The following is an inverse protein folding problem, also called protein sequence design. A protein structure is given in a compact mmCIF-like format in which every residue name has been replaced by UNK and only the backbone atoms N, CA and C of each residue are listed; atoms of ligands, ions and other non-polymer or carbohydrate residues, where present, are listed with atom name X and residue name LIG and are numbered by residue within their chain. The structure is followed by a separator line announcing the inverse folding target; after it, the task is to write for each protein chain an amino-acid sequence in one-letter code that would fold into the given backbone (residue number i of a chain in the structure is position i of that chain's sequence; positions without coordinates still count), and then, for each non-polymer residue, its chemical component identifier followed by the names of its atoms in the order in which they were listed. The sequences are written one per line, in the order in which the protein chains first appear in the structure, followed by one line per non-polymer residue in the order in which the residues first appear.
data_IF_994368225101
#
_entry.id   IF_994368225101
#
_cell.length_a   1.000
_cell.length_b   1.000
_cell.length_c   1.000
_cell.angle_alpha   90.00
_cell.angle_beta   90.00
_cell.angle_gamma   90.00
#
_symmetry.space_group_name_H-M   'P 1'
#
loop_
_entity.id
_entity.type
_entity.pdbx_description
1 polymer ?
#
# COMPACT_ATOMS: atom_id res chain seq x y z
N UNK A 1 -8.86 89.46 44.77
CA UNK A 1 -8.78 88.44 45.75
C UNK A 1 -8.48 87.65 44.11
N UNK A 2 -7.14 86.74 43.88
CA UNK A 2 -6.33 86.66 42.85
C UNK A 2 -6.43 84.55 42.89
N UNK A 3 -7.06 84.45 41.66
CA UNK A 3 -7.40 82.87 41.50
C UNK A 3 -6.60 82.56 40.55
N UNK A 4 -5.10 81.85 41.03
CA UNK A 4 -4.22 81.26 40.30
C UNK A 4 -4.53 80.12 39.08
N UNK A 5 -3.80 80.29 37.62
CA UNK A 5 -4.22 79.84 36.25
C UNK A 5 -3.38 78.11 36.06
N UNK A 6 -3.73 77.78 36.47
CA UNK A 6 -2.75 76.50 36.70
C UNK A 6 -2.89 75.56 34.88
N UNK A 7 -1.90 75.56 34.87
CA UNK A 7 -1.26 75.31 32.82
C UNK A 7 -1.29 73.69 33.00
N UNK A 8 -2.02 73.22 32.71
CA UNK A 8 -1.68 71.63 32.30
C UNK A 8 -1.30 71.58 31.06
N UNK A 9 0.84 71.06 31.33
CA UNK A 9 1.49 70.57 30.19
C UNK A 9 1.06 69.02 29.93
N UNK A 10 0.61 69.09 28.78
CA UNK A 10 0.41 67.73 28.29
C UNK A 10 1.84 66.97 27.93
N UNK A 11 1.56 65.76 28.72
CA UNK A 11 2.35 64.50 28.93
C UNK A 11 2.23 63.97 28.24
N UNK A 12 3.17 64.16 27.11
CA UNK A 12 3.33 63.34 25.78
C UNK A 12 4.71 62.40 26.34
N UNK A 13 3.77 61.61 27.11
CA UNK A 13 4.87 59.94 27.26
C UNK A 13 4.97 59.35 26.02
N UNK A 14 6.35 59.14 25.72
CA UNK A 14 6.64 58.71 24.38
C UNK A 14 6.79 57.14 24.19
N UNK A 15 6.22 56.29 24.59
CA UNK A 15 6.41 54.91 25.23
C UNK A 15 5.17 53.82 24.93
N UNK A 16 4.11 54.35 24.04
CA UNK A 16 3.18 53.16 23.52
C UNK A 16 3.77 52.35 22.92
N UNK A 17 4.31 50.92 23.02
CA UNK A 17 4.20 49.70 22.89
C UNK A 17 3.90 49.44 21.23
N UNK A 18 4.76 49.54 20.25
CA UNK A 18 4.08 49.65 19.04
C UNK A 18 3.40 48.67 18.42
N UNK A 19 3.08 47.69 19.36
CA UNK A 19 2.25 46.75 19.27
C UNK A 19 0.50 46.76 19.27
N UNK A 20 0.22 47.87 19.61
CA UNK A 20 -1.19 48.03 19.92
C UNK A 20 -1.81 49.20 19.02
N UNK A 21 -0.45 49.26 17.55
CA UNK A 21 -0.62 50.01 16.61
C UNK A 21 -1.67 48.84 15.65
N UNK A 22 -3.41 49.82 15.54
CA UNK A 22 -4.44 48.73 14.30
C UNK A 22 -3.81 48.82 13.15
N UNK A 23 -3.05 49.34 12.35
CA UNK A 23 -1.95 49.44 11.06
C UNK A 23 -1.34 47.89 11.48
N UNK A 24 -0.16 48.12 12.48
CA UNK A 24 0.88 46.94 12.94
C UNK A 24 -0.03 45.76 13.21
N UNK A 25 -1.58 45.68 14.07
CA UNK A 25 -2.18 44.73 14.07
C UNK A 25 -3.09 44.16 12.45
N UNK A 26 -3.24 44.11 11.79
CA UNK A 26 -3.80 44.30 10.67
C UNK A 26 -2.67 43.53 9.97
N UNK A 27 -1.46 44.23 9.93
CA UNK A 27 -0.26 43.28 8.71
C UNK A 27 -0.10 42.73 9.52
N UNK A 28 -0.07 42.24 11.19
CA UNK A 28 0.50 40.65 11.25
C UNK A 28 -0.87 39.78 11.20
N UNK A 29 -2.22 40.40 11.33
CA UNK A 29 -3.13 39.43 10.56
C UNK A 29 -3.02 38.95 9.61
N UNK A 30 -2.69 40.01 8.80
CA UNK A 30 -2.49 40.08 7.10
C UNK A 30 -1.41 38.83 6.97
N UNK A 31 -0.79 38.48 7.13
CA UNK A 31 0.67 38.11 7.35
C UNK A 31 0.58 36.73 7.86
N UNK A 32 0.20 36.64 8.93
CA UNK A 32 -0.75 35.27 9.58
C UNK A 32 -1.54 34.26 8.58
N UNK A 33 -2.20 35.14 8.19
CA UNK A 33 -3.18 34.08 6.50
C UNK A 33 -2.84 33.70 5.77
N UNK A 34 -1.37 34.48 4.92
CA UNK A 34 -0.88 34.25 3.87
C UNK A 34 0.26 33.37 4.24
N UNK A 35 1.29 33.57 5.98
CA UNK A 35 1.53 32.07 6.06
C UNK A 35 0.48 30.80 6.35
N UNK A 36 -0.24 30.90 7.05
CA UNK A 36 -1.64 30.11 6.88
C UNK A 36 -1.79 29.54 5.94
N UNK A 37 -2.29 30.09 4.84
CA UNK A 37 -2.65 29.56 3.58
C UNK A 37 -1.45 28.50 2.79
N UNK A 38 -0.16 29.51 2.60
CA UNK A 38 1.35 28.68 2.22
C UNK A 38 1.38 27.21 2.88
N UNK A 39 1.34 27.38 4.43
CA UNK A 39 1.64 26.43 5.23
C UNK A 39 0.35 24.61 4.54
N UNK A 40 -0.71 25.47 4.47
CA UNK A 40 -1.80 24.36 4.14
C UNK A 40 -1.75 23.76 2.53
N UNK A 41 -0.89 24.82 1.89
CA UNK A 41 -0.83 24.13 0.16
C UNK A 41 0.54 23.42 0.68
N UNK A 42 1.07 23.46 1.18
CA UNK A 42 2.53 22.79 1.41
C UNK A 42 2.13 21.56 1.83
N UNK A 43 1.21 21.57 2.50
CA UNK A 43 0.81 19.89 3.21
C UNK A 43 -0.29 19.37 2.28
N UNK A 44 -1.27 20.21 1.69
CA UNK A 44 -1.81 19.69 0.39
C UNK A 44 -1.28 18.77 -0.23
N UNK A 45 0.00 19.29 -0.65
CA UNK A 45 1.05 18.86 -2.17
C UNK A 45 1.03 17.99 -1.44
N UNK A 46 2.50 18.04 -0.21
CA UNK A 46 3.08 16.64 0.79
C UNK A 46 1.69 15.51 0.83
N UNK A 47 0.90 15.41 0.90
CA UNK A 47 -0.45 14.65 1.38
C UNK A 47 -0.32 14.22 -0.04
N UNK A 48 -0.47 14.35 -1.19
CA UNK A 48 -0.71 14.03 -2.57
C UNK A 48 0.26 13.45 -3.09
N UNK A 49 1.32 13.60 -2.78
CA UNK A 49 2.87 12.97 -2.95
C UNK A 49 2.54 11.25 -1.98
N UNK A 50 1.95 11.38 -1.18
CA UNK A 50 2.13 10.20 -0.05
C UNK A 50 1.87 8.61 -0.99
N UNK A 51 0.59 8.67 -1.85
CA UNK A 51 0.25 6.81 -2.40
C UNK A 51 1.29 6.85 -3.18
N UNK A 52 2.63 7.25 -3.95
CA UNK A 52 3.83 6.60 -3.88
C UNK A 52 4.31 5.82 -2.92
N UNK A 53 4.16 5.92 -2.35
CA UNK A 53 5.25 5.21 -0.76
C UNK A 53 4.37 4.27 -0.42
N UNK A 54 3.09 3.66 -1.18
CA UNK A 54 2.62 2.44 -0.49
C UNK A 54 2.41 1.50 -1.98
N UNK A 55 3.31 1.56 -3.05
CA UNK A 55 3.71 0.67 -3.88
C UNK A 55 3.68 -0.67 -3.04
N UNK A 56 3.17 -1.54 -3.46
CA UNK A 56 3.88 -2.97 -3.03
C UNK A 56 4.95 -3.65 -4.09
N UNK A 57 5.97 -4.04 -3.47
CA UNK A 57 6.95 -4.09 -5.00
C UNK A 57 6.72 -5.81 -5.41
N UNK A 58 5.71 -5.86 -6.21
CA UNK A 58 5.75 -7.03 -6.89
C UNK A 58 6.43 -7.54 -7.52
N UNK A 59 7.25 -8.71 -7.72
CA UNK A 59 8.45 -9.17 -7.97
C UNK A 59 7.54 -9.33 -9.86
N UNK A 60 7.84 -9.22 -11.24
CA UNK A 60 7.30 -10.00 -12.37
C UNK A 60 7.06 -11.12 -12.71
N UNK A 61 8.37 -11.69 -12.40
CA UNK A 61 8.40 -13.00 -12.55
C UNK A 61 8.95 -14.08 -11.03
N UNK A 62 8.04 -14.75 -10.91
CA UNK A 62 8.93 -15.94 -9.98
C UNK A 62 9.25 -17.83 -10.46
N UNK A 63 9.45 -18.07 -10.02
CA UNK A 63 9.84 -19.71 -9.97
C UNK A 63 9.21 -20.00 -8.90
N UNK A 64 8.22 -20.72 -8.72
CA UNK A 64 7.64 -22.02 -7.97
C UNK A 64 8.52 -23.35 -8.00
N UNK A 65 8.86 -23.63 -6.53
CA UNK A 65 9.58 -25.32 -6.59
C UNK A 65 9.00 -25.26 -5.60
N UNK A 66 9.55 -26.28 -4.70
CA UNK A 66 8.88 -27.07 -3.29
C UNK A 66 9.76 -26.24 -2.53
N UNK A 67 9.11 -26.77 -0.87
CA UNK A 67 9.83 -25.56 0.39
C UNK A 67 11.62 -26.23 0.07
N UNK A 68 12.04 -25.14 1.02
CA UNK A 68 13.75 -25.80 1.31
C UNK A 68 14.04 -26.57 1.75
N UNK A 69 15.18 -26.99 1.63
CA UNK A 69 15.77 -28.19 2.51
C UNK A 69 14.86 -29.56 1.22
N UNK A 70 14.17 -29.59 0.60
CA UNK A 70 13.48 -30.64 -0.21
C UNK A 70 14.13 -30.71 -1.61
N UNK A 71 14.05 -31.79 -2.25
CA UNK A 71 14.25 -32.48 -3.73
C UNK A 71 12.85 -32.09 -4.21
N UNK A 72 12.89 -31.53 -5.87
CA UNK A 72 11.94 -31.20 -6.38
C UNK A 72 11.78 -32.95 -7.19
N UNK A 73 10.52 -33.00 -7.54
CA UNK A 73 10.11 -34.42 -8.24
C UNK A 73 10.85 -34.20 -10.14
N UNK A 74 11.68 -34.93 -10.53
CA UNK A 74 12.45 -34.63 -11.63
C UNK A 74 11.26 -34.54 -12.95
N UNK A 75 9.55 -34.85 -12.36
CA UNK A 75 8.54 -34.81 -13.81
C UNK A 75 8.10 -33.63 -13.51
N UNK A 76 8.38 -32.74 -12.50
CA UNK A 76 7.56 -31.14 -12.01
C UNK A 76 8.69 -30.83 -11.32
N UNK A 77 9.69 -30.17 -11.62
CA UNK A 77 10.84 -29.42 -10.84
C UNK A 77 10.26 -28.29 -10.29
N UNK A 78 9.72 -27.76 -11.26
CA UNK A 78 9.48 -26.07 -11.03
C UNK A 78 8.21 -25.29 -12.01
N UNK A 79 7.58 -24.19 -11.48
CA UNK A 79 6.40 -23.39 -12.09
C UNK A 79 6.99 -22.26 -12.66
N UNK A 80 6.71 -21.64 -13.47
CA UNK A 80 7.12 -19.74 -13.77
C UNK A 80 5.85 -19.19 -13.40
N UNK A 81 5.52 -18.18 -12.73
CA UNK A 81 4.73 -17.34 -12.41
C UNK A 81 4.68 -16.29 -12.55
N UNK A 82 4.04 -15.34 -13.49
CA UNK A 82 3.92 -13.95 -13.47
C UNK A 82 2.70 -13.06 -13.24
N UNK A 83 3.23 -12.25 -11.96
CA UNK A 83 2.29 -11.48 -11.61
C UNK A 83 1.82 -10.15 -12.61
N UNK A 84 2.40 -10.07 -13.62
CA UNK A 84 1.82 -9.14 -14.67
C UNK A 84 0.70 -9.87 -15.33
N UNK A 85 0.92 -11.16 -15.46
CA UNK A 85 -0.44 -11.81 -16.28
C UNK A 85 -1.71 -12.27 -15.36
N UNK A 86 -1.67 -11.98 -14.26
CA UNK A 86 -2.65 -11.75 -13.21
C UNK A 86 -2.77 -10.48 -12.62
N UNK A 87 -2.19 -9.46 -13.20
CA UNK A 87 -2.80 -7.90 -12.97
C UNK A 87 -4.28 -7.70 -12.65
N UNK A 88 -5.21 -8.15 -13.31
CA UNK A 88 -6.41 -8.11 -13.06
C UNK A 88 -7.00 -8.77 -11.68
N UNK A 89 -6.05 -9.35 -11.12
CA UNK A 89 -6.33 -10.61 -9.78
C UNK A 89 -6.12 -9.81 -8.83
N UNK A 90 -6.55 -9.57 -7.43
CA UNK A 90 -6.66 -8.81 -6.44
C UNK A 90 -5.99 -9.71 -5.69
N UNK A 91 -4.88 -9.25 -4.98
CA UNK A 91 -4.27 -9.39 -3.83
C UNK A 91 -4.35 -11.09 -3.16
N UNK A 92 -5.32 -10.55 -2.77
CA UNK A 92 -6.00 -11.62 -1.75
C UNK A 92 -6.98 -12.40 -2.13
N UNK A 93 -7.34 -12.45 -3.45
CA UNK A 93 -7.19 -13.40 -4.11
C UNK A 93 -6.32 -15.04 -4.21
N UNK A 94 -4.88 -14.50 -4.09
CA UNK A 94 -3.85 -15.53 -3.75
C UNK A 94 -3.50 -15.41 -2.90
N UNK A 95 -3.09 -14.47 -2.13
CA UNK A 95 -2.40 -14.28 -0.71
C UNK A 95 -3.33 -13.67 0.21
N UNK A 96 -4.15 -15.29 0.48
CA UNK A 96 -5.54 -15.14 0.88
C UNK A 96 -5.51 -15.00 3.29
N UNK A 97 -4.44 -14.51 2.87
CA UNK A 97 -3.42 -14.19 4.18
C UNK A 97 -3.50 -12.77 4.69
N UNK A 98 -3.54 -11.77 3.33
CA UNK A 98 -3.22 -10.93 2.88
C UNK A 98 -4.22 -9.98 3.43
N UNK A 99 -4.23 -9.10 4.25
CA UNK A 99 -5.26 -8.13 4.83
C UNK A 99 -5.42 -6.67 4.12
N UNK A 100 -4.66 -6.76 2.99
CA UNK A 100 -4.18 -5.15 2.07
C UNK A 100 -3.79 -4.37 2.97
N UNK A 101 -2.71 -4.63 4.32
CA UNK A 101 -1.76 -4.02 4.72
C UNK A 101 -0.36 -5.08 5.10
N UNK A 102 0.82 -4.56 5.45
CA UNK A 102 1.80 -5.76 6.01
C UNK A 102 2.79 -6.19 4.95
N UNK A 103 3.48 -7.40 5.17
CA UNK A 103 4.29 -7.99 4.13
C UNK A 103 3.63 -9.19 3.53
N UNK A 104 3.90 -9.71 2.60
CA UNK A 104 3.14 -10.47 1.82
C UNK A 104 3.72 -12.09 2.12
N UNK A 105 3.39 -12.92 2.55
CA UNK A 105 4.16 -14.02 2.75
C UNK A 105 3.95 -14.85 1.70
N UNK A 106 5.34 -15.93 1.62
CA UNK A 106 5.52 -16.94 1.07
C UNK A 106 4.29 -18.24 1.03
N UNK A 107 3.88 -18.55 -0.30
CA UNK A 107 2.86 -20.16 0.32
C UNK A 107 3.62 -20.84 1.03
N UNK A 108 5.18 -20.86 0.59
CA UNK A 108 5.96 -21.95 1.35
C UNK A 108 5.61 -22.07 2.64
N UNK A 109 5.82 -20.58 3.57
CA UNK A 109 5.85 -20.16 4.65
C UNK A 109 4.88 -20.90 5.22
N UNK A 110 3.91 -21.70 5.03
CA UNK A 110 2.57 -21.97 5.68
C UNK A 110 2.25 -23.33 5.19
N UNK A 111 2.50 -23.65 3.45
CA UNK A 111 1.69 -24.92 3.01
C UNK A 111 3.11 -25.72 3.04
N UNK A 112 3.84 -26.08 3.97
CA UNK A 112 5.43 -27.18 3.94
C UNK A 112 5.08 -28.49 3.48
N UNK A 113 4.11 -29.24 4.29
CA UNK A 113 3.80 -30.40 4.12
C UNK A 113 3.58 -30.88 2.59
N UNK A 114 4.27 -31.96 2.49
CA UNK A 114 4.29 -33.39 1.13
C UNK A 114 3.79 -34.09 1.20
N UNK A 115 3.86 -34.82 2.45
CA UNK A 115 2.85 -36.25 3.10
C UNK A 115 1.60 -36.50 2.39
N UNK A 116 0.60 -35.18 2.30
CA UNK A 116 -0.51 -35.58 1.70
C UNK A 116 -0.65 -34.54 0.84
N UNK A 117 -1.85 -35.17 -0.63
CA UNK A 117 -2.50 -34.05 -1.28
C UNK A 117 -3.73 -34.13 -1.16
N UNK A 118 -4.05 -34.33 -0.03
CA UNK A 118 -5.43 -33.84 0.25
C UNK A 118 -5.43 -33.14 1.15
N UNK A 119 -4.93 -32.85 1.74
CA UNK A 119 -4.79 -31.71 3.07
C UNK A 119 -4.60 -30.77 2.86
N UNK A 120 -5.75 -29.65 2.80
CA UNK A 120 -5.65 -28.43 2.66
C UNK A 120 -4.42 -27.37 2.79
N UNK A 121 -3.70 -27.90 4.12
CA UNK A 121 -2.79 -27.50 4.08
C UNK A 121 -1.43 -27.64 3.62
N UNK A 122 -1.64 -28.42 2.66
CA UNK A 122 0.19 -29.33 2.27
C UNK A 122 0.16 -28.35 1.03
N UNK A 123 1.41 -28.59 0.80
CA UNK A 123 2.11 -27.88 -0.21
C UNK A 123 1.37 -28.17 -1.82
N UNK A 124 0.84 -29.72 -1.84
CA UNK A 124 0.17 -30.03 -3.36
C UNK A 124 -1.26 -29.01 -3.22
N UNK A 125 -1.92 -29.09 -2.06
CA UNK A 125 -3.06 -28.44 -1.98
C UNK A 125 -3.26 -26.98 -2.49
N UNK A 126 -2.74 -25.99 -1.97
CA UNK A 126 -1.72 -24.70 -2.27
C UNK A 126 -2.15 -24.63 -4.12
N UNK A 127 -1.68 -25.25 -4.61
CA UNK A 127 -1.72 -24.86 -6.10
C UNK A 127 -2.81 -26.05 -6.65
N UNK A 128 -3.39 -27.11 -6.32
CA UNK A 128 -3.80 -27.98 -7.20
C UNK A 128 -5.12 -27.99 -6.67
N UNK A 129 -6.03 -28.09 -5.43
CA UNK A 129 -7.13 -28.03 -4.93
C UNK A 129 -8.52 -27.09 -5.57
N UNK A 130 -9.31 -27.73 -5.17
CA UNK A 130 -10.66 -27.21 -6.06
C UNK A 130 -11.12 -25.77 -5.91
N UNK A 131 -10.65 -25.02 -4.59
CA UNK A 131 -10.78 -23.95 -4.45
C UNK A 131 -10.17 -22.48 -5.32
N UNK A 132 -11.16 -21.37 -5.72
CA UNK A 132 -10.67 -20.59 -6.10
C UNK A 132 -9.39 -19.73 -5.71
N UNK A 133 -8.63 -19.98 -4.41
CA UNK A 133 -7.53 -19.67 -4.27
C UNK A 133 -6.27 -20.32 -4.92
N UNK A 134 -6.35 -21.62 -5.58
CA UNK A 134 -5.15 -22.30 -5.98
C UNK A 134 -5.39 -22.14 -7.45
N UNK A 135 -4.12 -22.24 -7.90
CA UNK A 135 -3.82 -21.93 -9.61
C UNK A 135 -5.13 -22.73 -9.90
N UNK A 136 -4.78 -24.26 -9.94
CA UNK A 136 -6.22 -25.23 -10.59
C UNK A 136 -7.62 -25.10 -10.67
N UNK A 137 -8.04 -24.09 -9.69
CA UNK A 137 -9.55 -24.25 -8.95
C UNK A 137 -9.41 -23.16 -9.61
N UNK A 138 -8.69 -21.95 -9.74
CA UNK A 138 -9.75 -20.73 -10.05
C UNK A 138 -9.80 -21.06 -11.70
N UNK A 139 -8.60 -21.69 -12.21
CA UNK A 139 -8.28 -21.80 -13.86
C UNK A 139 -9.40 -22.44 -14.18
N UNK A 140 -9.69 -23.44 -13.55
CA UNK A 140 -10.80 -24.59 -13.74
C UNK A 140 -12.89 -24.14 -13.14
N UNK A 141 -12.81 -23.12 -12.79
CA UNK A 141 -13.40 -22.21 -12.22
C UNK A 141 -14.11 -21.48 -14.02
N UNK A 142 -13.19 -20.50 -13.90
CA UNK A 142 -12.91 -19.72 -14.89
C UNK A 142 -13.51 -20.11 -16.24
N UNK A 143 -12.90 -21.41 -16.49
CA UNK A 143 -12.89 -22.24 -17.75
C UNK A 143 -14.21 -22.59 -17.67
N UNK A 144 -14.86 -23.29 -16.81
CA UNK A 144 -16.08 -23.61 -16.68
C UNK A 144 -16.96 -22.19 -17.04
N UNK A 145 -17.18 -21.45 -16.54
CA UNK A 145 -17.81 -20.12 -16.80
C UNK A 145 -17.33 -20.07 -18.36
N UNK A 146 -16.54 -20.24 -18.92
CA UNK A 146 -16.39 -19.79 -20.56
C UNK A 146 -15.21 -18.72 -20.66
N UNK A 147 -14.78 -18.01 -19.65
CA UNK A 147 -14.27 -17.05 -19.21
C UNK A 147 -12.35 -17.63 -19.46
N UNK A 148 -11.80 -15.96 -20.55
CA UNK A 148 -10.55 -16.47 -20.58
C UNK A 148 -9.75 -16.37 -19.36
N UNK A 149 -8.64 -17.57 -19.36
CA UNK A 149 -7.96 -18.01 -18.19
C UNK A 149 -6.94 -19.14 -18.71
N UNK A 150 -5.60 -18.85 -17.46
CA UNK A 150 -4.54 -20.01 -17.41
C UNK A 150 -4.95 -21.07 -17.64
N UNK A 151 -4.17 -21.97 -17.98
CA UNK A 151 -3.49 -23.29 -18.71
C UNK A 151 -4.54 -24.09 -17.10
N UNK A 152 -5.12 -25.22 -17.61
CA UNK A 152 -5.58 -26.19 -17.01
C UNK A 152 -5.46 -27.76 -16.87
N UNK A 153 -4.33 -28.04 -17.68
CA UNK A 153 -3.61 -29.18 -18.46
C UNK A 153 -2.47 -29.24 -17.66
N UNK A 154 -1.46 -30.19 -17.03
CA UNK A 154 -0.75 -30.55 -16.09
C UNK A 154 0.75 -30.27 -16.55
N UNK A 155 0.62 -30.98 -18.01
CA UNK A 155 1.67 -30.76 -18.45
C UNK A 155 1.96 -30.08 -19.48
N UNK A 156 1.29 -29.05 -19.68
CA UNK A 156 1.15 -28.00 -21.41
C UNK A 156 2.30 -26.56 -20.97
N UNK A 157 1.95 -25.89 -20.10
CA UNK A 157 2.08 -24.58 -19.40
C UNK A 157 2.32 -24.41 -18.47
N UNK A 158 1.76 -25.60 -17.34
CA UNK A 158 1.91 -25.30 -15.60
C UNK A 158 2.73 -26.30 -15.34
N UNK A 159 3.18 -27.02 -15.96
CA UNK A 159 4.52 -27.88 -16.04
C UNK A 159 5.19 -28.51 -17.42
N UNK A 160 5.54 -27.63 -18.36
CA UNK A 160 6.21 -28.09 -19.37
C UNK A 160 7.03 -29.23 -19.08
N UNK A 161 7.52 -30.01 -20.10
CA UNK A 161 8.58 -31.05 -20.19
C UNK A 161 9.26 -30.35 -20.62
N UNK A 162 10.64 -30.22 -20.24
CA UNK A 162 11.82 -29.80 -20.21
C UNK A 162 12.50 -30.22 -21.77
#
# INVERSE_FOLDING_TARGET
MRTLRYEEKGDTNPFVPEFTNPAYRKEQRSMKKSVLVAIVSALAVLAMSLPSLFAFEVPEEIIITVPEGEEPLEKFPEVSFSHSAHADISCAQCHHMFEGCGEIMSCRDCHMSRDSRKDPSSFFAAWHAQSDISCLGCHRGMKAEGKETGPVACMTECHPQK
#
